data_IF_303764261779
#
_entry.id   IF_303764261779
#
_cell.length_a   1.000
_cell.length_b   1.000
_cell.length_c   1.000
_cell.angle_alpha   90.00
_cell.angle_beta   90.00
_cell.angle_gamma   90.00
#
_symmetry.space_group_name_H-M   'P 1'
#
loop_
_entity.id
_entity.type
_entity.pdbx_description
1 polymer ?
#
# COMPACT_ATOMS: atom_id res chain seq x y z
N UNK A 1 28.59 -15.51 1.59
CA UNK A 1 29.29 -14.44 1.30
C UNK A 1 29.77 -13.58 2.65
N UNK A 2 29.43 -14.09 3.74
CA UNK A 2 29.08 -13.29 4.90
C UNK A 2 28.76 -11.61 4.99
N UNK A 3 27.92 -11.50 3.91
CA UNK A 3 27.53 -10.13 3.76
C UNK A 3 25.91 -10.28 4.08
N UNK A 4 25.51 -9.49 4.90
CA UNK A 4 23.48 -9.42 5.02
C UNK A 4 22.97 -8.70 3.77
N UNK A 5 22.33 -9.39 3.11
CA UNK A 5 21.48 -8.80 1.81
C UNK A 5 20.12 -8.57 2.01
N UNK A 6 19.45 -7.88 1.50
CA UNK A 6 18.00 -7.54 1.90
C UNK A 6 17.59 -7.61 0.36
N UNK A 7 16.91 -8.56 0.02
CA UNK A 7 16.44 -8.52 -1.30
C UNK A 7 15.35 -7.71 -1.51
N UNK A 8 15.17 -7.31 -3.12
CA UNK A 8 14.58 -6.85 -3.45
C UNK A 8 13.32 -7.47 -4.40
N UNK A 9 12.56 -8.21 -4.31
CA UNK A 9 11.38 -9.01 -5.31
C UNK A 9 10.71 -8.73 -6.10
N UNK A 10 10.24 -8.37 -7.24
CA UNK A 10 9.46 -8.20 -7.83
C UNK A 10 8.83 -8.87 -8.36
N UNK A 11 7.51 -9.02 -8.89
CA UNK A 11 6.16 -9.74 -9.29
C UNK A 11 5.29 -8.50 -9.86
N UNK A 12 4.57 -9.27 -10.81
CA UNK A 12 3.08 -9.12 -11.11
C UNK A 12 2.28 -9.09 -9.55
N UNK A 13 1.57 -8.44 -9.46
CA UNK A 13 0.75 -8.50 -8.02
C UNK A 13 -0.81 -9.30 -8.23
N UNK A 14 -1.06 -9.38 -9.11
CA UNK A 14 -2.34 -10.26 -9.38
C UNK A 14 -1.94 -11.99 -9.48
N UNK A 15 -0.43 -12.17 -10.09
CA UNK A 15 -0.16 -13.35 -10.16
C UNK A 15 1.10 -13.62 -8.59
N UNK A 16 1.58 -13.32 -8.13
CA UNK A 16 2.88 -13.57 -7.15
C UNK A 16 1.68 -14.21 -6.42
N UNK A 17 1.60 -14.00 -5.91
CA UNK A 17 1.14 -14.91 -4.35
C UNK A 17 0.11 -16.52 -5.35
N UNK A 18 -0.59 -16.30 -5.97
CA UNK A 18 -1.19 -17.05 -6.61
C UNK A 18 -0.33 -18.79 -7.37
N UNK A 19 1.41 -18.00 -7.56
CA UNK A 19 2.25 -18.87 -8.09
C UNK A 19 2.89 -19.14 -7.87
N UNK A 20 3.73 -18.37 -6.05
CA UNK A 20 5.06 -18.52 -5.52
C UNK A 20 4.06 -18.35 -4.08
N UNK A 21 2.79 -18.74 -3.61
CA UNK A 21 2.93 -18.49 -2.39
C UNK A 21 3.51 -19.38 -1.39
N UNK A 22 3.79 -20.95 -1.81
CA UNK A 22 3.68 -22.08 -0.78
C UNK A 22 5.26 -21.34 -0.73
N UNK A 23 5.87 -20.41 -1.40
CA UNK A 23 7.56 -20.23 -1.26
C UNK A 23 7.47 -18.67 -0.38
N UNK A 24 6.26 -18.24 -0.16
CA UNK A 24 6.17 -16.84 1.27
C UNK A 24 5.83 -17.49 2.30
N UNK A 25 5.15 -18.56 2.36
CA UNK A 25 5.63 -19.52 3.81
C UNK A 25 6.39 -19.77 3.86
N UNK A 26 7.54 -20.27 3.11
CA UNK A 26 8.79 -21.32 3.56
C UNK A 26 9.37 -19.81 3.74
N UNK A 27 9.61 -18.79 2.95
CA UNK A 27 10.08 -17.15 3.64
C UNK A 27 9.87 -16.89 5.01
N UNK A 28 8.49 -16.95 5.30
CA UNK A 28 8.17 -17.06 6.84
C UNK A 28 8.73 -17.43 7.91
N UNK A 29 8.92 -18.74 7.48
CA UNK A 29 9.27 -20.06 7.96
C UNK A 29 10.80 -20.39 8.17
N UNK A 30 11.47 -19.60 7.53
CA UNK A 30 12.98 -19.74 7.65
C UNK A 30 13.60 -18.45 8.04
N UNK A 31 12.73 -17.45 8.47
CA UNK A 31 13.07 -16.22 8.94
C UNK A 31 13.52 -15.31 7.72
N UNK A 32 13.43 -15.40 6.53
CA UNK A 32 13.63 -14.53 5.91
C UNK A 32 13.33 -13.38 5.78
N UNK A 33 14.51 -12.06 5.59
CA UNK A 33 14.54 -10.96 5.52
C UNK A 33 14.09 -10.04 3.98
N UNK A 34 13.44 -9.16 3.02
CA UNK A 34 13.04 -8.49 2.04
C UNK A 34 11.79 -7.56 1.73
N UNK A 35 11.98 -7.21 0.97
CA UNK A 35 10.78 -7.00 0.33
C UNK A 35 9.95 -7.51 -0.83
N UNK A 36 8.89 -7.79 -0.89
CA UNK A 36 8.04 -8.48 -1.85
C UNK A 36 6.99 -6.97 -2.56
N UNK A 37 7.49 -6.75 -3.82
CA UNK A 37 7.11 -5.95 -4.44
C UNK A 37 6.13 -6.45 -5.63
N UNK A 38 4.88 -6.11 -5.47
CA UNK A 38 4.01 -6.30 -6.52
C UNK A 38 3.35 -5.48 -7.13
N UNK A 39 3.97 -5.58 -8.34
CA UNK A 39 3.86 -4.60 -9.25
C UNK A 39 2.92 -4.75 -10.54
N UNK A 40 2.36 -3.51 -10.74
CA UNK A 40 1.47 -3.31 -12.01
C UNK A 40 0.15 -3.26 -11.07
N UNK A 41 -0.17 -3.13 -9.77
CA UNK A 41 -1.06 -3.37 -8.80
C UNK A 41 -2.34 -2.24 -8.85
N UNK A 42 -2.78 -1.88 -10.56
CA UNK A 42 -3.44 -0.51 -10.47
C UNK A 42 -4.86 -0.50 -10.51
N UNK A 43 -5.44 -2.52 -10.39
CA UNK A 43 -6.33 -2.07 -10.32
C UNK A 43 -7.24 -2.21 -11.94
N UNK A 44 -8.18 -0.85 -11.34
CA UNK A 44 -8.72 0.00 -12.59
C UNK A 44 -8.44 0.39 -13.92
N UNK A 45 -7.19 0.64 -13.21
CA UNK A 45 -5.99 1.07 -14.29
C UNK A 45 -5.69 0.82 -15.26
N UNK A 46 -5.82 -0.75 -15.27
CA UNK A 46 -5.77 -1.75 -15.91
C UNK A 46 -6.70 -2.36 -17.43
N UNK A 47 -7.50 -1.26 -16.82
CA UNK A 47 -8.55 -2.26 -17.74
C UNK A 47 -8.25 -2.69 -19.41
N UNK A 48 -7.21 -1.99 -19.68
CA UNK A 48 -6.86 -2.21 -21.19
C UNK A 48 -5.89 -3.90 -21.24
N UNK A 49 -5.92 -3.79 -19.99
CA UNK A 49 -5.11 -5.29 -20.26
C UNK A 49 -5.81 -6.37 -19.92
N UNK A 50 -7.18 -6.00 -19.44
CA UNK A 50 -8.04 -7.18 -18.67
C UNK A 50 -8.16 -7.14 -17.52
N UNK A 51 -9.47 -8.11 -16.81
CA UNK A 51 -9.83 -8.15 -15.44
C UNK A 51 -8.34 -9.12 -15.54
N UNK A 52 -8.18 -10.03 -15.94
CA UNK A 52 -7.02 -11.24 -15.21
C UNK A 52 -5.11 -10.61 -14.73
N UNK A 53 -5.79 -9.09 -14.92
CA UNK A 53 -4.36 -7.99 -14.57
C UNK A 53 -4.91 -7.01 -13.48
N UNK A 54 -6.32 -7.27 -13.23
CA UNK A 54 -6.80 -6.22 -11.87
C UNK A 54 -6.44 -6.92 -10.39
N UNK A 55 -5.66 -6.62 -10.15
CA UNK A 55 -5.43 -7.50 -8.81
C UNK A 55 -6.51 -6.73 -7.33
N UNK A 56 -6.76 -7.58 -6.70
CA UNK A 56 -7.89 -7.22 -5.92
C UNK A 56 -7.88 -8.20 -4.33
N UNK A 57 -6.73 -9.07 -4.69
CA UNK A 57 -6.95 -10.20 -3.51
C UNK A 57 -5.30 -10.45 -2.92
N UNK A 58 -4.30 -9.69 -3.59
CA UNK A 58 -2.99 -10.38 -3.31
C UNK A 58 -2.57 -9.83 -1.45
N UNK A 59 -2.89 -8.62 -1.36
CA UNK A 59 -2.92 -8.28 0.08
C UNK A 59 -3.85 -9.44 1.09
N UNK A 60 -4.99 -9.86 0.74
CA UNK A 60 -6.26 -11.13 1.38
C UNK A 60 -4.89 -12.23 1.35
N UNK A 61 -4.48 -12.65 0.32
CA UNK A 61 -3.40 -13.81 0.28
C UNK A 61 -2.12 -13.31 1.46
N UNK A 62 -1.38 -12.37 1.50
CA UNK A 62 -0.15 -11.85 1.40
C UNK A 62 -0.57 -11.68 3.73
N UNK A 63 -1.99 -11.02 3.81
CA UNK A 63 -2.59 -11.15 5.41
C UNK A 63 -2.64 -12.80 5.69
N UNK A 64 -2.48 -13.74 5.06
CA UNK A 64 -2.39 -15.18 5.60
C UNK A 64 -1.56 -15.67 6.26
N UNK A 65 0.28 -14.89 5.97
CA UNK A 65 1.46 -15.45 6.10
C UNK A 65 1.82 -14.48 7.39
N UNK A 66 1.76 -15.06 8.57
CA UNK A 66 1.93 -14.50 9.79
C UNK A 66 3.09 -13.35 10.50
N UNK A 67 4.19 -13.36 9.65
CA UNK A 67 4.99 -12.49 9.57
C UNK A 67 5.30 -11.67 8.40
N UNK A 68 4.65 -12.04 7.72
CA UNK A 68 4.44 -10.86 6.49
C UNK A 68 3.82 -9.30 6.60
N UNK A 69 3.86 -7.93 6.72
CA UNK A 69 3.44 -7.04 6.70
C UNK A 69 3.16 -6.68 5.16
N UNK A 70 2.12 -6.38 5.17
CA UNK A 70 1.34 -5.89 3.63
C UNK A 70 0.89 -4.57 3.81
N UNK A 71 1.09 -3.70 2.68
CA UNK A 71 0.71 -2.37 2.82
C UNK A 71 0.31 -1.77 1.37
N UNK A 72 -0.44 -1.30 0.83
CA UNK A 72 -1.02 -0.51 -0.12
C UNK A 72 -0.89 0.81 -0.41
N UNK A 73 0.46 1.44 -0.58
CA UNK A 73 0.16 2.64 -0.57
C UNK A 73 0.29 3.75 -1.79
N UNK A 74 -0.37 4.49 -1.28
CA UNK A 74 -0.47 5.27 -2.89
C UNK A 74 0.28 6.70 -3.22
N UNK A 75 1.25 6.75 -2.70
CA UNK A 75 1.87 7.65 -2.98
C UNK A 75 3.58 7.21 -2.55
N UNK A 76 4.15 7.92 -3.30
CA UNK A 76 6.02 7.68 -3.27
C UNK A 76 6.44 8.22 -1.57
N UNK A 77 6.08 8.55 -0.96
CA UNK A 77 6.46 8.85 0.37
C UNK A 77 6.01 8.03 1.38
N UNK A 78 5.25 6.91 1.23
CA UNK A 78 4.31 6.44 1.69
C UNK A 78 5.28 5.31 1.82
N UNK A 79 5.79 4.87 0.64
CA UNK A 79 6.99 3.51 0.13
C UNK A 79 7.69 3.84 0.85
N UNK A 80 8.48 5.59 0.49
CA UNK A 80 9.99 5.80 1.46
C UNK A 80 9.94 5.34 2.95
N UNK A 81 8.50 5.69 3.67
CA UNK A 81 8.37 5.37 5.07
C UNK A 81 8.50 4.04 5.15
N UNK A 82 8.02 3.60 4.76
CA UNK A 82 7.47 1.59 5.51
C UNK A 82 9.09 1.23 4.36
N UNK A 83 9.57 1.44 3.92
CA UNK A 83 11.36 1.27 3.53
C UNK A 83 11.89 0.86 4.37
N UNK A 84 12.04 2.32 4.69
CA UNK A 84 12.85 3.16 6.02
C UNK A 84 12.34 2.12 7.04
N UNK A 85 11.24 2.11 7.56
CA UNK A 85 11.02 1.28 9.03
C UNK A 85 11.32 0.17 8.60
N UNK A 86 11.11 -0.79 7.52
CA UNK A 86 11.00 -1.97 7.65
C UNK A 86 12.80 -2.55 7.51
N UNK A 87 13.73 -1.69 6.75
CA UNK A 87 15.45 -1.78 7.30
C UNK A 87 15.37 -1.49 8.71
N UNK A 88 15.04 -0.53 9.00
CA UNK A 88 15.31 -0.55 10.23
C UNK A 88 15.06 -2.10 11.18
N UNK A 89 13.70 -2.07 11.46
CA UNK A 89 13.43 -3.28 11.91
C UNK A 89 14.06 -5.03 11.24
N UNK A 90 14.00 -5.38 10.22
CA UNK A 90 14.36 -6.61 9.89
C UNK A 90 15.79 -5.95 10.13
N UNK A 91 16.64 -5.37 9.81
CA UNK A 91 17.97 -5.07 10.28
C UNK A 91 18.82 -4.63 11.19
N UNK A 92 18.73 -3.50 12.18
CA UNK A 92 19.15 -2.77 12.82
C UNK A 92 18.31 -3.64 14.26
N UNK A 93 16.58 -4.01 14.31
CA UNK A 93 16.44 -4.75 15.39
C UNK A 93 16.14 -6.16 15.57
N UNK A 94 16.38 -6.76 14.15
CA UNK A 94 16.63 -8.26 13.85
C UNK A 94 15.03 -8.51 14.02
N UNK A 95 13.91 -7.90 13.88
CA UNK A 95 12.99 -8.77 13.84
C UNK A 95 12.96 -9.54 13.03
N UNK A 96 11.98 -10.63 13.42
CA UNK A 96 11.08 -11.71 11.83
C UNK A 96 10.42 -11.24 11.55
N UNK A 97 10.09 -10.47 10.32
CA UNK A 97 9.24 -9.62 9.67
C UNK A 97 10.10 -9.77 8.48
N UNK A 98 8.98 -9.71 7.00
CA UNK A 98 9.47 -9.33 6.00
C UNK A 98 7.89 -8.71 5.26
N UNK A 99 8.26 -8.04 4.11
CA UNK A 99 7.56 -7.03 3.77
C UNK A 99 6.85 -7.16 2.20
N UNK A 100 5.33 -6.68 1.79
CA UNK A 100 4.70 -7.17 0.98
C UNK A 100 4.30 -5.82 0.80
N UNK A 101 4.29 -4.88 -0.96
CA UNK A 101 4.27 -3.72 -1.04
C UNK A 101 3.28 -3.64 -2.73
N UNK A 102 2.29 -3.25 -2.83
CA UNK A 102 1.67 -3.16 -3.96
C UNK A 102 2.11 -1.33 -4.41
N UNK A 103 2.53 -1.97 -5.91
CA UNK A 103 2.78 -0.94 -6.69
C UNK A 103 2.24 -0.74 -8.16
N UNK A 104 2.76 0.77 -8.54
CA UNK A 104 1.89 1.20 -9.49
C UNK A 104 2.85 1.36 -10.75
N UNK A 105 2.36 1.04 -12.51
CA UNK A 105 3.37 1.23 -13.28
C UNK A 105 2.65 2.89 -13.62
N UNK A 106 1.65 3.63 -13.40
CA UNK A 106 0.56 4.58 -13.53
C UNK A 106 1.60 6.30 -13.22
N UNK A 107 2.07 7.05 -13.67
CA UNK A 107 2.77 8.39 -14.02
C UNK A 107 2.01 8.84 -13.24
N UNK A 108 1.45 9.67 -12.06
CA UNK A 108 1.06 10.37 -11.20
C UNK A 108 2.13 11.66 -10.36
N UNK A 109 1.52 12.54 -9.90
CA UNK A 109 1.69 13.74 -9.77
C UNK A 109 1.75 13.69 -8.19
N UNK A 110 3.12 12.82 -7.76
CA UNK A 110 3.18 13.19 -5.97
C UNK A 110 3.22 14.05 -5.24
N UNK A 111 1.95 14.21 -4.20
CA UNK A 111 2.02 15.39 -3.06
C UNK A 111 3.02 15.11 -2.11
N UNK A 112 3.27 16.15 -1.90
CA UNK A 112 4.56 16.32 -0.49
C UNK A 112 3.85 15.11 0.50
N UNK A 113 5.00 14.63 1.83
CA UNK A 113 4.44 14.08 2.54
C UNK A 113 3.70 15.47 3.66
N UNK A 114 2.75 14.87 4.08
CA UNK A 114 1.83 15.80 4.71
C UNK A 114 2.71 15.52 6.54
N UNK A 115 2.52 16.75 7.10
CA UNK A 115 3.48 16.84 8.60
C UNK A 115 2.96 15.96 9.65
N UNK A 116 3.48 15.09 10.12
CA UNK A 116 3.50 13.89 10.91
C UNK A 116 3.17 12.50 10.68
N UNK A 117 2.77 12.50 9.57
CA UNK A 117 1.79 11.53 8.74
C UNK A 117 2.47 9.74 8.67
N UNK A 118 3.61 10.14 9.00
CA UNK A 118 4.74 8.68 9.25
C UNK A 118 3.78 8.04 10.12
N UNK A 119 3.79 7.74 11.54
CA UNK A 119 2.92 7.23 12.14
C UNK A 119 1.80 6.30 11.86
N UNK A 120 1.10 7.62 11.16
CA UNK A 120 -0.45 6.68 10.25
C UNK A 120 -0.10 5.48 9.44
N UNK A 121 0.68 6.45 8.52
CA UNK A 121 1.40 5.31 7.50
C UNK A 121 1.76 3.75 7.64
N UNK A 122 2.40 4.14 8.52
CA UNK A 122 3.19 2.55 9.24
C UNK A 122 1.63 1.64 10.03
N UNK A 123 0.96 2.23 10.37
CA UNK A 123 0.06 1.39 11.44
C UNK A 123 -1.08 1.48 10.20
N UNK A 124 -0.81 1.53 8.51
CA UNK A 124 -1.72 1.35 7.42
C UNK A 124 -2.96 2.13 7.26
N UNK A 125 -3.09 3.14 8.06
CA UNK A 125 -4.00 4.61 8.32
C UNK A 125 -3.85 5.81 8.68
N UNK A 126 -4.01 7.05 8.08
CA UNK A 126 -4.09 8.58 8.52
C UNK A 126 -4.87 9.28 7.62
N UNK A 127 -5.11 10.18 7.98
CA UNK A 127 -5.94 11.61 8.22
C UNK A 127 -5.33 12.44 6.57
N UNK A 128 -5.52 12.03 5.19
CA UNK A 128 -4.61 12.65 4.06
C UNK A 128 -5.13 13.69 3.90
N UNK A 129 -6.43 14.51 3.92
CA UNK A 129 -7.09 15.86 3.58
C UNK A 129 -8.63 16.04 4.34
N UNK A 130 -8.14 16.40 5.24
CA UNK A 130 -9.65 16.92 5.99
C UNK A 130 -10.70 17.44 5.20
N UNK A 131 -11.99 17.38 5.67
CA UNK A 131 -13.35 17.95 4.85
C UNK A 131 -13.57 19.38 4.82
N UNK A 132 -14.01 19.60 3.78
CA UNK A 132 -14.19 21.26 4.06
C UNK A 132 -15.58 21.71 5.12
N UNK A 133 -14.65 22.52 5.35
CA UNK A 133 -16.12 23.26 6.55
C UNK A 133 -16.90 24.03 6.65
N UNK A 134 -18.04 23.96 7.01
CA UNK A 134 -18.90 24.58 7.05
C UNK A 134 -20.44 23.64 6.23
N UNK A 135 -19.73 22.49 6.31
CA UNK A 135 -21.18 21.78 5.66
C UNK A 135 -22.02 20.97 6.83
N UNK A 136 -22.84 20.20 6.01
CA UNK A 136 -23.93 20.16 6.95
C UNK A 136 -24.04 18.61 7.95
N UNK A 137 -23.53 17.97 6.54
CA UNK A 137 -23.28 16.46 6.71
C UNK A 137 -21.89 16.22 7.00
N UNK A 138 -21.47 14.93 7.03
CA UNK A 138 -19.93 14.74 7.77
C UNK A 138 -19.76 13.06 7.14
N UNK A 139 -18.74 12.67 6.83
CA UNK A 139 -18.52 11.61 6.66
C UNK A 139 -17.12 11.08 6.21
N UNK A 140 -16.50 9.95 6.23
CA UNK A 140 -15.13 9.34 6.40
C UNK A 140 -15.08 8.93 5.04
N UNK A 141 -14.48 9.19 3.88
CA UNK A 141 -14.36 7.98 2.92
C UNK A 141 -12.54 7.49 3.00
N UNK A 142 -12.79 6.00 2.98
CA UNK A 142 -10.96 5.30 3.22
C UNK A 142 -10.85 5.02 1.31
N UNK A 143 -9.51 5.32 1.04
CA UNK A 143 -9.36 4.95 0.19
C UNK A 143 -7.71 4.39 0.22
N UNK A 144 -7.20 3.49 -0.84
CA UNK A 144 -5.66 3.27 -1.20
C UNK A 144 -5.33 2.92 -1.92
N UNK A 145 -3.83 3.19 -2.47
CA UNK A 145 -3.30 2.48 -3.48
C UNK A 145 -3.68 3.52 -5.03
N UNK A 146 -4.39 3.34 -5.85
CA UNK A 146 -4.67 4.09 -6.97
C UNK A 146 -6.18 4.68 -6.51
N UNK A 147 -6.84 3.94 -5.98
CA UNK A 147 -8.45 4.47 -5.21
C UNK A 147 -8.38 5.37 -4.68
N UNK A 148 -7.24 5.60 -4.25
CA UNK A 148 -7.33 7.12 -3.37
C UNK A 148 -8.11 8.22 -4.21
N UNK A 149 -7.23 8.80 -5.16
CA UNK A 149 -7.75 9.45 -6.37
C UNK A 149 -9.00 9.72 -6.50
N UNK A 150 -9.63 8.39 -6.43
CA UNK A 150 -11.59 8.74 -6.29
C UNK A 150 -11.54 9.09 -5.23
N UNK A 151 -11.24 8.26 -4.10
CA UNK A 151 -11.32 8.99 -3.04
C UNK A 151 -11.95 10.43 -2.51
N UNK A 152 -10.71 10.88 -3.18
CA UNK A 152 -9.92 12.34 -3.07
C UNK A 152 -11.49 13.35 -4.18
N UNK A 153 -11.34 13.21 -5.36
CA UNK A 153 -12.08 13.46 -6.06
C UNK A 153 -13.62 13.07 -5.74
N UNK A 154 -13.92 12.31 -5.15
CA UNK A 154 -15.32 11.82 -4.22
C UNK A 154 -15.66 13.08 -3.20
N UNK A 155 -14.54 13.55 -2.62
CA UNK A 155 -15.38 14.26 -1.43
C UNK A 155 -14.99 15.79 -2.24
N UNK A 156 -14.69 15.63 -3.26
CA UNK A 156 -15.13 17.09 -3.80
C UNK A 156 -16.48 17.24 -4.26
N UNK A 157 -16.63 16.60 -5.06
CA UNK A 157 -18.14 16.17 -5.64
C UNK A 157 -19.08 15.79 -4.35
N UNK A 158 -19.23 15.52 -3.17
CA UNK A 158 -19.87 15.19 -1.95
C UNK A 158 -20.17 17.12 -1.53
N UNK A 159 -18.88 17.64 -1.55
CA UNK A 159 -18.85 18.91 -0.74
C UNK A 159 -19.65 19.55 -1.24
N UNK A 160 -19.47 19.84 -3.02
CA UNK A 160 -20.28 20.53 -4.19
C UNK A 160 -21.97 20.44 -4.04
N UNK A 161 -22.17 19.05 -4.24
CA UNK A 161 -23.65 18.44 -4.92
C UNK A 161 -24.25 18.42 -3.58
N UNK A 162 -23.89 17.91 -2.51
CA UNK A 162 -24.08 16.99 -1.19
C UNK A 162 -24.53 17.88 -0.18
N UNK A 163 -23.73 18.89 0.09
CA UNK A 163 -23.63 19.78 1.19
C UNK A 163 -22.62 18.74 2.35
N UNK A 164 -22.08 17.71 2.08
CA UNK A 164 -21.14 16.94 2.82
C UNK A 164 -19.25 17.15 3.18
N UNK A 165 -19.16 17.49 4.15
CA UNK A 165 -18.08 17.19 4.66
C UNK A 165 -17.54 16.07 5.14
N UNK A 166 -16.98 15.74 3.85
CA UNK A 166 -15.93 14.38 4.06
C UNK A 166 -14.62 14.30 4.17
N UNK A 167 -13.86 13.23 5.69
CA UNK A 167 -12.64 13.58 5.71
C UNK A 167 -12.17 12.18 4.87
N UNK A 168 -10.83 12.20 4.07
CA UNK A 168 -10.25 11.51 3.12
C UNK A 168 -8.75 10.72 3.90
#
# INVERSE_FOLDING_TARGET
YGVPMIPFYIYYSMFGFQRVGDQMWLAGDIMAKGFLLGATAGRTTLNGEGLQHEDGHSLLLASTVPNLLAYDPAFAYEVAVILQDGLRRMVAEGENIFYYLTLYNENLLMPAMPEGCAQGVLKGLYKFKPGPAGRKHKAQILGSGPILRCALAAQEILAERYDVSADV
#
